data_IF_354692982607
#
_entry.id   IF_354692982607
#
_cell.length_a   1.000
_cell.length_b   1.000
_cell.length_c   1.000
_cell.angle_alpha   90.00
_cell.angle_beta   90.00
_cell.angle_gamma   90.00
#
_symmetry.space_group_name_H-M   'P 1'
#
loop_
_entity.id
_entity.type
_entity.pdbx_description
1 polymer ?
#
# COMPACT_ATOMS: atom_id res chain seq x y z
N UNK A 1 -5.83 0.50 17.35
CA UNK A 1 -6.86 0.00 17.93
C UNK A 1 -8.41 0.61 17.08
N UNK A 2 -9.11 0.11 17.74
CA UNK A 2 -10.59 0.26 16.56
C UNK A 2 -11.02 1.86 17.01
N UNK A 3 -11.59 2.01 15.71
CA UNK A 3 -11.87 3.97 15.90
C UNK A 3 -13.90 3.72 15.64
N UNK A 4 -14.09 5.09 16.12
CA UNK A 4 -15.12 4.91 16.37
C UNK A 4 -16.04 5.78 14.95
N UNK A 5 -15.29 6.47 13.99
CA UNK A 5 -15.32 6.93 12.89
C UNK A 5 -14.46 5.90 12.01
N UNK A 6 -14.73 6.03 10.64
CA UNK A 6 -14.85 5.96 9.02
C UNK A 6 -13.59 6.78 8.80
N UNK A 7 -12.42 6.58 7.87
CA UNK A 7 -11.35 7.09 7.22
C UNK A 7 -11.91 8.35 6.65
N UNK A 8 -11.28 9.41 6.32
CA UNK A 8 -11.38 10.46 4.79
C UNK A 8 -11.02 9.91 3.78
N UNK A 9 -10.92 9.19 3.40
CA UNK A 9 -10.48 8.18 2.24
C UNK A 9 -11.35 8.08 1.04
N UNK A 10 -10.90 7.66 0.01
CA UNK A 10 -11.33 7.22 -1.14
C UNK A 10 -11.05 5.96 -2.04
N UNK A 11 -12.28 5.07 -2.18
CA UNK A 11 -11.95 3.64 -2.63
C UNK A 11 -12.21 4.06 -3.71
N UNK A 12 -10.89 3.66 -5.11
CA UNK A 12 -11.08 3.92 -6.22
C UNK A 12 -10.18 2.47 -6.39
N UNK A 13 -11.00 1.92 -7.95
CA UNK A 13 -10.08 0.52 -8.41
C UNK A 13 -8.90 0.58 -8.12
N UNK A 14 -7.98 -0.08 -8.39
CA UNK A 14 -6.93 0.00 -8.61
C UNK A 14 -6.50 -0.11 -9.65
N UNK A 15 -5.03 0.41 -10.26
CA UNK A 15 -4.51 0.25 -11.67
C UNK A 15 -5.05 -1.20 -12.30
N UNK A 16 -4.72 -1.41 -13.57
CA UNK A 16 -4.84 -2.60 -14.23
C UNK A 16 -3.57 -3.83 -13.61
N UNK A 17 -3.85 -4.66 -13.13
CA UNK A 17 -3.09 -5.70 -12.84
C UNK A 17 -1.82 -6.03 -13.56
N UNK A 18 -1.55 -5.81 -14.53
CA UNK A 18 -1.30 -6.05 -15.95
C UNK A 18 0.32 -4.62 -15.66
N UNK A 19 -0.30 -3.89 -15.36
CA UNK A 19 0.25 -2.37 -15.60
C UNK A 19 1.10 -2.27 -14.29
N UNK A 20 0.66 -2.74 -13.24
CA UNK A 20 1.49 -3.42 -11.78
C UNK A 20 2.65 -3.87 -11.77
N UNK A 21 2.14 -5.01 -12.68
CA UNK A 21 3.15 -5.82 -12.76
C UNK A 21 4.32 -5.98 -13.22
N UNK A 22 3.99 -5.11 -14.52
CA UNK A 22 5.34 -4.16 -15.48
C UNK A 22 5.86 -3.34 -14.48
N UNK A 23 5.46 -2.68 -13.96
CA UNK A 23 5.94 -1.54 -13.01
C UNK A 23 6.89 -2.33 -12.12
N UNK A 24 6.71 -3.50 -10.97
CA UNK A 24 7.36 -3.85 -10.30
C UNK A 24 8.77 -4.79 -10.58
N UNK A 25 8.40 -5.48 -11.93
CA UNK A 25 9.43 -6.00 -12.87
C UNK A 25 10.54 -4.75 -13.51
N UNK A 26 10.14 -4.08 -13.89
CA UNK A 26 10.52 -2.62 -14.24
C UNK A 26 11.84 -2.28 -13.05
N UNK A 27 10.76 -2.00 -12.43
CA UNK A 27 11.75 -1.51 -10.92
C UNK A 27 13.10 -2.59 -10.27
N UNK A 28 12.30 -4.10 -10.07
CA UNK A 28 13.30 -5.12 -10.02
C UNK A 28 14.46 -5.08 -10.70
N UNK A 29 14.27 -4.48 -11.98
CA UNK A 29 15.09 -4.47 -13.36
C UNK A 29 16.54 -3.39 -12.66
N UNK A 30 15.91 -2.05 -12.30
CA UNK A 30 16.37 -1.57 -12.25
C UNK A 30 16.94 -1.36 -10.63
N UNK A 31 16.37 -1.53 -9.64
CA UNK A 31 16.89 -2.05 -8.35
C UNK A 31 17.48 -2.77 -7.62
N UNK A 32 17.37 -3.49 -8.22
CA UNK A 32 17.51 -5.25 -7.67
C UNK A 32 16.71 -5.72 -6.59
N UNK A 33 15.29 -5.01 -6.29
CA UNK A 33 14.50 -5.29 -4.83
C UNK A 33 13.53 -6.01 -5.96
N UNK A 34 13.23 -7.38 -5.38
CA UNK A 34 12.66 -8.17 -6.00
C UNK A 34 10.73 -7.94 -6.30
N UNK A 35 10.40 -8.31 -7.12
CA UNK A 35 8.48 -7.84 -7.45
C UNK A 35 7.77 -8.08 -6.88
N UNK A 36 8.29 -9.23 -5.91
CA UNK A 36 7.25 -9.73 -5.29
C UNK A 36 7.21 -8.99 -3.83
N UNK A 37 8.60 -7.79 -3.31
CA UNK A 37 8.30 -7.36 -2.24
C UNK A 37 8.06 -6.17 -3.05
N UNK A 38 7.80 -5.55 -3.63
CA UNK A 38 7.26 -4.04 -4.41
C UNK A 38 5.76 -4.28 -4.41
N UNK A 39 5.15 -5.07 -5.03
CA UNK A 39 4.12 -5.94 -4.52
C UNK A 39 3.19 -5.91 -3.46
N UNK A 40 4.04 -6.66 -2.34
CA UNK A 40 3.86 -6.83 -0.85
C UNK A 40 3.67 -5.41 -0.19
N UNK A 41 4.48 -4.42 -0.54
CA UNK A 41 4.52 -3.38 0.09
C UNK A 41 2.91 -2.57 -0.35
N UNK A 42 3.07 -2.40 -1.69
CA UNK A 42 1.51 -2.02 -2.41
C UNK A 42 0.58 -2.59 -1.75
N UNK A 43 0.13 -3.46 -1.59
CA UNK A 43 -0.66 -4.41 -1.15
C UNK A 43 -0.94 -4.15 0.46
N UNK A 44 0.09 -4.02 1.28
CA UNK A 44 -0.45 -3.07 2.63
C UNK A 44 -0.31 -1.95 2.75
N UNK A 45 -0.35 -1.35 1.81
CA UNK A 45 0.10 0.33 2.39
C UNK A 45 -1.34 0.65 1.81
N UNK A 46 -1.80 0.34 0.41
CA UNK A 46 -3.28 0.87 0.26
C UNK A 46 -3.40 0.08 -1.02
N UNK A 47 -3.77 -1.52 -0.50
CA UNK A 47 -4.24 -1.95 -1.46
C UNK A 47 -3.83 -1.79 -3.39
N UNK A 48 -2.58 -1.99 -3.42
CA UNK A 48 -2.73 -1.82 -4.72
C UNK A 48 -2.64 -0.66 -5.53
N UNK A 49 -2.90 0.33 -4.49
CA UNK A 49 -3.30 1.95 -4.98
C UNK A 49 -4.65 2.29 -4.56
N UNK A 50 -5.58 1.41 -4.46
CA UNK A 50 -7.54 1.74 -4.09
C UNK A 50 -7.56 2.48 -3.21
N UNK A 51 -6.81 2.56 -1.84
CA UNK A 51 -7.52 3.35 -0.94
C UNK A 51 -6.78 4.69 -1.17
N UNK A 52 -6.96 5.67 -1.11
CA UNK A 52 -6.25 7.25 -1.56
C UNK A 52 -7.10 7.97 0.07
N UNK A 53 -5.59 8.24 0.20
CA UNK A 53 -5.87 9.43 1.27
C UNK A 53 -4.55 9.26 2.01
N UNK A 54 -4.21 10.47 2.56
CA UNK A 54 -3.08 10.56 3.33
C UNK A 54 -2.92 10.04 5.13
N UNK A 55 -2.01 9.32 5.42
CA UNK A 55 -1.69 8.78 6.84
C UNK A 55 -1.84 9.95 7.94
N UNK A 56 -2.43 9.16 8.67
CA UNK A 56 -2.40 10.25 10.31
C UNK A 56 -0.92 11.52 10.50
N UNK A 57 0.25 10.36 10.00
CA UNK A 57 1.56 11.27 9.79
C UNK A 57 1.84 11.96 8.67
N UNK A 58 0.87 12.06 7.51
CA UNK A 58 1.03 12.66 6.32
C UNK A 58 1.60 12.01 5.60
N UNK A 59 1.36 10.65 4.93
CA UNK A 59 2.16 9.50 4.07
C UNK A 59 1.20 9.73 3.25
N UNK A 60 1.66 9.43 2.03
CA UNK A 60 1.02 10.03 0.66
C UNK A 60 1.12 9.16 -0.64
N UNK A 61 -0.05 9.01 -1.37
CA UNK A 61 0.04 7.75 -2.69
C UNK A 61 0.12 6.55 -2.47
N UNK A 62 0.19 5.73 -3.72
CA UNK A 62 0.19 4.49 -3.67
C UNK A 62 0.97 3.50 -2.49
N UNK A 63 2.35 4.21 -2.33
CA UNK A 63 3.13 3.49 -1.51
C UNK A 63 3.40 4.38 -0.39
N UNK A 64 2.71 5.37 0.01
CA UNK A 64 2.41 5.39 1.50
C UNK A 64 3.79 7.05 1.74
N UNK A 65 4.46 7.31 1.01
CA UNK A 65 5.32 7.96 1.46
C UNK A 65 5.25 8.74 2.29
N UNK A 66 6.31 9.74 2.95
CA UNK A 66 6.15 10.91 3.53
C UNK A 66 7.23 11.86 2.30
N UNK A 67 6.33 13.20 2.00
CA UNK A 67 6.79 14.00 0.87
C UNK A 67 8.24 14.31 0.44
N UNK A 68 8.51 14.41 1.96
CA UNK A 68 10.27 14.67 1.96
C UNK A 68 11.22 13.40 1.34
N UNK A 69 10.75 12.19 1.52
CA UNK A 69 11.19 11.22 1.44
C UNK A 69 11.25 10.71 0.24
N UNK A 70 9.94 11.05 -0.65
CA UNK A 70 9.74 10.62 -1.82
C UNK A 70 10.75 11.89 -2.69
N UNK A 71 10.84 12.90 -1.87
CA UNK A 71 11.69 14.08 -2.79
C UNK A 71 13.27 13.71 -3.12
N UNK A 72 13.69 12.81 -2.24
CA UNK A 72 14.73 12.14 -1.99
C UNK A 72 14.96 11.19 -3.15
N UNK A 73 13.69 10.35 -3.34
CA UNK A 73 14.02 8.91 -4.03
C UNK A 73 13.36 8.88 -5.25
N UNK A 74 12.05 9.78 -5.17
CA UNK A 74 11.68 9.61 -6.54
C UNK A 74 11.42 10.33 -7.71
N UNK A 75 13.11 11.32 -7.74
CA UNK A 75 13.65 11.41 -9.29
C UNK A 75 12.68 12.90 -9.75
N UNK A 76 12.08 13.33 -8.90
CA UNK A 76 11.25 14.44 -9.96
C UNK A 76 9.96 14.21 -10.34
N UNK A 77 9.61 12.65 -10.30
CA UNK A 77 8.45 12.00 -9.87
C UNK A 77 7.21 12.63 -9.01
N UNK A 78 6.22 11.38 -9.89
CA UNK A 78 4.73 11.90 -8.71
C UNK A 78 4.67 11.16 -7.59
N UNK A 79 4.00 11.78 -6.27
CA UNK A 79 3.76 10.77 -5.46
C UNK A 79 2.55 10.02 -5.56
N UNK A 80 1.54 10.52 -6.53
CA UNK A 80 0.45 9.66 -6.47
C UNK A 80 0.82 8.52 -7.56
N UNK A 81 1.61 8.86 -8.41
CA UNK A 81 1.68 7.83 -9.80
C UNK A 81 2.40 6.47 -9.10
N UNK A 82 1.26 5.67 -9.64
CA UNK A 82 1.50 4.11 -9.28
C UNK A 82 3.11 3.68 -9.92
N UNK A 83 3.57 4.46 -10.35
CA UNK A 83 4.92 3.59 -11.47
C UNK A 83 6.31 4.77 -10.69
N UNK A 84 6.10 5.85 -10.83
CA UNK A 84 6.88 6.93 -10.06
C UNK A 84 6.86 6.47 -8.15
N UNK A 85 6.04 6.04 -8.07
CA UNK A 85 5.99 5.25 -6.46
C UNK A 85 6.75 4.14 -6.27
N UNK A 86 6.67 2.87 -6.73
CA UNK A 86 7.16 1.83 -6.84
C UNK A 86 8.34 2.33 -7.27
N UNK A 87 8.94 3.04 -8.54
CA UNK A 87 10.09 3.46 -8.37
C UNK A 87 10.67 3.71 -7.07
N UNK A 88 10.49 4.92 -6.75
CA UNK A 88 11.10 5.63 -5.62
C UNK A 88 11.00 4.20 -4.30
N UNK A 89 10.15 3.56 -3.99
CA UNK A 89 10.37 2.36 -3.17
C UNK A 89 11.39 1.79 -3.70
N UNK A 90 11.32 0.78 -4.42
CA UNK A 90 12.46 0.44 -4.90
C UNK A 90 14.12 1.13 -4.78
N UNK A 91 14.46 2.09 -5.02
CA UNK A 91 15.34 3.17 -4.74
C UNK A 91 15.58 3.64 -3.32
N UNK A 92 14.24 3.61 -2.53
CA UNK A 92 14.72 3.78 -1.28
C UNK A 92 15.23 2.44 -0.25
N UNK A 93 14.57 1.58 -0.76
CA UNK A 93 14.92 -0.53 -0.27
C UNK A 93 16.73 -0.62 -0.51
N UNK A 94 16.58 0.06 -1.78
CA UNK A 94 18.35 -0.18 -2.41
C UNK A 94 19.01 0.96 -1.59
N UNK A 95 19.34 1.80 -1.45
CA UNK A 95 19.72 2.80 -0.78
C UNK A 95 19.98 2.32 1.31
N UNK A 96 18.51 1.70 1.27
CA UNK A 96 18.56 1.24 2.95
C UNK A 96 19.56 -0.34 2.70
N UNK A 97 19.93 -0.91 1.65
CA UNK A 97 21.09 -1.90 2.02
C UNK A 97 19.99 -3.16 1.48
N UNK A 98 18.46 -3.21 1.06
CA UNK A 98 17.55 -4.82 0.27
C UNK A 98 18.90 -5.79 0.49
N UNK A 99 19.59 -5.40 -0.53
CA UNK A 99 20.91 -6.57 -0.98
C UNK A 99 21.32 -7.36 0.23
N UNK A 100 21.87 -7.21 0.44
CA UNK A 100 22.43 -7.43 1.95
C UNK A 100 22.04 -7.66 3.26
N UNK A 101 20.39 -6.63 3.88
CA UNK A 101 19.70 -7.47 4.21
C UNK A 101 18.29 -6.77 4.13
N UNK A 102 17.24 -7.35 3.75
CA UNK A 102 16.17 -6.96 3.77
C UNK A 102 14.84 -6.60 4.46
N UNK A 103 15.30 -7.68 5.88
CA UNK A 103 14.52 -7.29 6.81
C UNK A 103 14.94 -6.03 7.32
N UNK A 104 16.01 -5.28 7.26
CA UNK A 104 16.48 -4.01 7.96
C UNK A 104 15.82 -2.75 6.89
N UNK A 105 15.73 -3.16 5.59
CA UNK A 105 15.67 -1.88 4.70
C UNK A 105 14.02 -1.87 4.96
N UNK A 106 13.58 -3.04 5.27
CA UNK A 106 11.73 -3.36 5.33
C UNK A 106 11.35 -2.09 6.31
N UNK A 107 12.35 -2.46 7.26
CA UNK A 107 12.07 -1.81 8.77
C UNK A 107 12.34 -0.40 8.88
N UNK A 108 12.99 0.00 7.91
CA UNK A 108 13.37 1.34 7.78
C UNK A 108 12.44 2.07 7.06
N UNK A 109 11.53 1.35 6.09
CA UNK A 109 10.32 1.89 4.96
C UNK A 109 9.33 1.95 6.60
N UNK A 110 8.79 1.00 7.18
CA UNK A 110 7.87 1.10 7.95
C UNK A 110 8.44 0.12 9.71
N UNK A 111 8.67 1.63 10.54
CA UNK A 111 9.42 0.56 11.67
C UNK A 111 8.28 -0.10 12.72
N UNK A 112 8.24 -0.91 11.92
CA UNK A 112 7.19 -2.55 12.94
C UNK A 112 7.84 -3.50 12.12
N UNK A 113 8.28 -4.34 13.10
CA UNK A 113 8.04 -5.61 13.41
C UNK A 113 7.64 -6.74 12.52
N UNK A 114 6.03 -6.39 12.60
CA UNK A 114 4.74 -7.23 12.25
C UNK A 114 5.01 -6.52 11.04
N UNK A 115 5.07 -5.16 10.94
CA UNK A 115 4.92 -4.99 8.64
C UNK A 115 6.31 -5.77 8.15
N UNK A 116 7.69 -5.71 9.04
CA UNK A 116 8.14 -6.64 8.00
C UNK A 116 7.60 -8.20 7.71
N UNK A 117 7.25 -8.74 8.76
CA UNK A 117 6.99 -9.93 8.62
C UNK A 117 5.99 -10.39 7.56
N UNK A 118 5.00 -9.22 7.59
CA UNK A 118 3.82 -9.04 7.06
C UNK A 118 4.10 -8.99 5.69
N UNK A 119 5.00 -8.11 5.23
CA UNK A 119 5.58 -7.95 3.75
C UNK A 119 6.60 -9.21 3.26
N UNK A 120 7.17 -9.92 4.01
CA UNK A 120 8.14 -10.77 3.67
C UNK A 120 6.93 -12.39 3.45
N UNK A 121 6.08 -12.18 4.37
CA UNK A 121 4.93 -13.33 3.96
C UNK A 121 4.43 -13.47 2.96
N UNK A 122 3.56 -12.21 2.46
CA UNK A 122 2.78 -11.79 1.54
C UNK A 122 3.71 -11.75 -0.01
N UNK A 123 5.23 -11.50 -0.11
CA UNK A 123 6.00 -11.59 -1.33
C UNK A 123 6.24 -13.17 -1.08
N UNK A 124 6.55 -13.90 -0.33
CA UNK A 124 7.00 -15.47 -0.44
C UNK A 124 5.52 -15.91 -1.26
N UNK A 125 4.92 -15.43 -0.57
CA UNK A 125 3.11 -15.80 -0.88
C UNK A 125 3.64 -16.04 -2.75
N UNK A 126 3.57 -14.34 -3.09
CA UNK A 126 3.29 -14.42 -4.49
C UNK A 126 4.43 -14.59 -5.56
N UNK A 127 5.77 -14.61 -4.66
CA UNK A 127 7.17 -15.20 -5.42
C UNK A 127 6.98 -16.99 -5.60
N UNK A 128 6.07 -17.60 -4.74
CA UNK A 128 5.58 -19.11 -4.68
C UNK A 128 4.46 -19.65 -6.10
N UNK A 129 3.95 -18.54 -6.02
CA UNK A 129 3.05 -18.91 -7.01
C UNK A 129 2.16 -17.39 -7.30
N UNK A 130 2.78 -16.88 -8.94
CA UNK A 130 2.81 -15.91 -8.89
C UNK A 130 1.21 -15.18 -9.53
N UNK A 131 0.21 -16.15 -9.74
CA UNK A 131 -1.35 -16.26 -9.96
C UNK A 131 -1.90 -15.47 -8.38
N UNK A 132 -1.02 -15.69 -7.40
CA UNK A 132 -1.54 -15.56 -6.44
C UNK A 132 -1.86 -13.39 -6.36
N UNK A 133 -1.38 -12.63 -6.63
CA UNK A 133 -1.50 -11.75 -6.97
C UNK A 133 -2.80 -11.12 -7.31
N UNK A 134 -3.61 -12.01 -8.37
CA UNK A 134 -4.86 -11.41 -8.77
C UNK A 134 -6.16 -12.07 -7.85
N UNK A 135 -5.36 -13.10 -6.61
CA UNK A 135 -6.61 -13.33 -5.70
C UNK A 135 -5.95 -11.78 -4.71
N UNK A 136 -5.13 -11.57 -4.33
CA UNK A 136 -5.11 -10.28 -3.30
C UNK A 136 -5.49 -8.98 -3.89
N UNK A 137 -5.85 -8.86 -5.53
CA UNK A 137 -6.00 -7.54 -6.22
C UNK A 137 -7.74 -7.94 -6.11
N UNK A 138 -8.21 -8.66 -5.72
CA UNK A 138 -9.46 -8.70 -5.95
C UNK A 138 -10.05 -8.05 -4.51
N UNK A 139 -9.36 -8.54 -3.12
CA UNK A 139 -9.82 -8.73 -1.82
C UNK A 139 -10.22 -7.32 -1.88
N UNK A 140 -11.64 -7.18 -0.85
CA UNK A 140 -12.43 -6.07 -0.66
C UNK A 140 -11.50 -5.50 0.48
N UNK A 141 -11.84 -4.02 0.48
CA UNK A 141 -11.46 -3.24 1.86
C UNK A 141 -12.15 -3.06 2.87
N UNK A 142 -11.22 -3.63 4.25
CA UNK A 142 -12.14 -3.30 5.05
C UNK A 142 -11.42 -2.56 6.54
N UNK A 143 -12.22 -1.86 7.00
CA UNK A 143 -11.47 -1.06 8.09
C UNK A 143 -11.74 -1.54 9.55
N UNK A 144 -10.92 -1.51 10.27
CA UNK A 144 -11.25 -2.16 12.00
C UNK A 144 -11.99 -1.00 12.37
N UNK A 145 -13.13 -0.95 13.01
CA UNK A 145 -14.17 -0.33 13.72
C UNK A 145 -14.15 -0.66 15.05
N UNK A 146 -15.13 0.28 15.93
CA UNK A 146 -15.53 0.11 17.16
C UNK A 146 -16.90 -0.73 17.16
N UNK A 147 -17.46 -0.84 15.75
CA UNK A 147 -18.68 -1.77 15.77
C UNK A 147 -18.37 -3.09 14.69
N UNK A 148 -17.10 -3.26 14.56
CA UNK A 148 -16.13 -4.11 14.07
C UNK A 148 -15.44 -3.66 12.87
N UNK A 149 -15.69 -5.07 11.82
CA UNK A 149 -14.95 -4.77 10.51
C UNK A 149 -15.78 -3.78 9.27
N UNK A 150 -15.62 -2.75 8.97
CA UNK A 150 -16.59 -2.40 8.05
C UNK A 150 -16.17 -2.33 6.72
N UNK A 151 -17.17 -2.91 5.65
CA UNK A 151 -16.23 -2.82 3.73
C UNK A 151 -16.45 -1.71 3.86
N UNK A 152 -15.50 -1.47 3.15
CA UNK A 152 -15.06 0.38 2.47
C UNK A 152 -15.39 -0.26 0.53
N UNK A 153 -16.43 -0.11 0.20
CA UNK A 153 -16.78 -0.97 -1.58
C UNK A 153 -16.34 0.66 -2.33
N UNK A 154 -15.53 0.24 -3.44
CA UNK A 154 -15.10 1.06 -4.42
C UNK A 154 -16.35 2.07 -4.57
N UNK A 155 -15.75 3.35 -4.88
CA UNK A 155 -16.72 4.41 -4.86
C UNK A 155 -17.19 5.18 -3.50
N UNK A 156 -16.46 4.49 -2.27
CA UNK A 156 -16.76 5.28 -0.87
C UNK A 156 -15.83 6.17 -0.77
N UNK A 157 -16.63 7.51 -0.82
CA UNK A 157 -15.64 8.96 -1.02
C UNK A 157 -16.15 9.74 0.74
N UNK A 158 -15.10 10.02 1.66
CA UNK A 158 -15.53 11.14 2.59
C UNK A 158 -14.08 11.99 2.83
N UNK A 159 -14.55 12.94 2.86
CA UNK A 159 -13.48 14.54 2.97
C UNK A 159 -13.41 14.72 4.11
N UNK A 160 -14.31 14.02 5.01
CA UNK A 160 -13.77 14.24 6.74
C UNK A 160 -14.42 12.73 7.25
N UNK A 161 -13.26 12.45 8.24
CA UNK A 161 -13.70 10.98 9.12
C UNK A 161 -15.91 11.05 9.48
N UNK A 162 -16.08 9.61 9.20
CA UNK A 162 -17.58 9.68 9.27
C UNK A 162 -17.89 8.76 10.50
N UNK A 163 -18.64 9.54 11.54
CA UNK A 163 -19.09 8.21 12.54
C UNK A 163 -19.40 6.80 12.14
N UNK A 164 -19.25 5.99 12.46
CA UNK A 164 -19.41 4.31 12.17
C UNK A 164 -20.46 4.39 11.93
N UNK A 165 -21.64 4.40 13.12
CA UNK A 165 -23.12 3.79 13.22
C UNK A 165 -23.83 5.30 12.19
N UNK A 166 -23.54 6.39 11.76
CA UNK A 166 -24.26 6.95 11.00
C UNK A 166 -23.85 6.40 8.85
N UNK A 167 -22.52 5.63 9.35
CA UNK A 167 -22.36 5.33 8.35
C UNK A 167 -23.31 4.03 7.86
N UNK A 168 -23.05 2.95 8.96
CA UNK A 168 -23.27 1.99 9.00
C UNK A 168 -25.40 2.03 8.65
N UNK A 169 -25.88 2.87 9.05
CA UNK A 169 -27.35 3.13 9.19
C UNK A 169 -27.86 3.58 7.70
N UNK A 170 -27.12 4.19 6.84
CA UNK A 170 -27.14 4.67 5.48
C UNK A 170 -26.64 3.35 4.42
N UNK A 171 -25.55 2.06 4.65
CA UNK A 171 -25.45 1.29 4.14
C UNK A 171 -24.85 0.27 5.24
N UNK A 172 -26.11 -0.89 5.51
CA UNK A 172 -26.49 -1.94 6.22
C UNK A 172 -26.08 -2.85 5.33
N UNK A 173 -24.74 -3.57 6.16
CA UNK A 173 -23.78 -4.71 6.12
C UNK A 173 -24.40 -6.23 6.11
#
# INVERSE_FOLDING_TARGET
>A
EPRGTLPAWRINPPPPVEELLAAYRDDEAASGVGWSHLAAINLIETHFGSVNGASSAGAQGPMQFMPSTFAAYGMGGDIRSPRDSIMAAGNYLAANGFANNPDHALFRYNNADAYVRAVNDYAAAMAADPAAIGAFYRWDVYYVSTAGDVLLPIGYAAESPIPVGDYLAAHPQ
#
